data_IF_891034014262
#
_entry.id   IF_891034014262
#
_cell.length_a   1.000
_cell.length_b   1.000
_cell.length_c   1.000
_cell.angle_alpha   90.00
_cell.angle_beta   90.00
_cell.angle_gamma   90.00
#
_symmetry.space_group_name_H-M   'P 1'
#
loop_
_entity.id
_entity.type
_entity.pdbx_description
1 polymer ?
#
# COMPACT_ATOMS: atom_id res chain seq x y z
N UNK A 1 -7.17 14.33 -29.12
CA UNK A 1 -8.98 13.92 -29.74
C UNK A 1 -9.20 13.77 -28.01
N UNK A 2 -10.66 14.90 -28.00
CA UNK A 2 -10.51 15.07 -27.06
C UNK A 2 -12.13 14.02 -26.34
N UNK A 3 -12.57 14.48 -24.85
CA UNK A 3 -13.39 13.37 -24.61
C UNK A 3 -14.90 13.72 -25.12
N UNK A 4 -16.26 12.82 -25.27
CA UNK A 4 -17.25 12.81 -25.85
C UNK A 4 -18.03 13.98 -24.90
N UNK A 5 -18.43 15.05 -25.22
CA UNK A 5 -19.53 16.20 -24.65
C UNK A 5 -20.58 15.50 -23.38
N UNK A 6 -20.98 14.20 -24.05
CA UNK A 6 -22.02 13.65 -23.03
C UNK A 6 -21.45 12.71 -21.97
N UNK A 7 -20.19 12.27 -22.17
CA UNK A 7 -19.21 11.95 -20.64
C UNK A 7 -19.19 12.91 -19.45
N UNK A 8 -18.56 13.79 -20.27
CA UNK A 8 -18.42 15.60 -19.42
C UNK A 8 -19.57 15.98 -19.14
N UNK A 9 -20.97 15.70 -19.36
CA UNK A 9 -22.38 16.05 -19.06
C UNK A 9 -22.48 15.42 -17.94
N UNK A 10 -22.16 13.81 -18.10
CA UNK A 10 -22.69 12.76 -17.12
C UNK A 10 -21.69 13.22 -15.82
N UNK A 11 -20.57 13.48 -16.12
CA UNK A 11 -19.81 13.58 -14.80
C UNK A 11 -19.94 14.51 -13.79
N UNK A 12 -20.92 15.95 -14.93
CA UNK A 12 -20.75 17.35 -14.36
C UNK A 12 -22.02 16.75 -13.07
N UNK A 13 -22.94 16.55 -13.22
CA UNK A 13 -24.58 15.88 -13.33
C UNK A 13 -24.29 15.29 -11.85
N UNK A 14 -23.31 14.05 -11.71
CA UNK A 14 -23.06 13.23 -11.04
C UNK A 14 -22.30 13.81 -9.31
N UNK A 15 -21.45 15.18 -9.84
CA UNK A 15 -20.68 15.84 -8.45
C UNK A 15 -21.09 17.45 -8.55
N UNK A 16 -21.88 17.78 -9.20
CA UNK A 16 -22.48 19.78 -8.97
C UNK A 16 -23.08 20.16 -7.70
N UNK A 17 -23.98 19.04 -7.83
CA UNK A 17 -25.49 19.36 -7.02
C UNK A 17 -25.39 18.52 -5.70
N UNK A 18 -24.15 17.24 -5.89
CA UNK A 18 -24.42 16.43 -4.41
C UNK A 18 -24.23 16.67 -3.37
N UNK A 19 -25.38 15.87 -2.56
CA UNK A 19 -25.37 16.61 -1.23
C UNK A 19 -24.90 15.12 -0.18
N UNK A 20 -24.38 15.04 0.95
CA UNK A 20 -23.72 13.94 1.58
C UNK A 20 -24.84 14.15 3.17
N UNK A 21 -25.28 12.85 3.96
CA UNK A 21 -25.60 12.87 5.09
C UNK A 21 -25.25 11.55 5.76
N UNK A 22 -24.62 12.14 6.91
CA UNK A 22 -23.93 10.79 8.23
C UNK A 22 -24.78 9.94 8.77
N UNK A 23 -24.51 8.95 8.15
CA UNK A 23 -25.37 8.18 9.26
C UNK A 23 -24.47 7.11 10.81
N UNK A 24 -25.41 7.61 11.93
CA UNK A 24 -24.60 7.08 13.03
C UNK A 24 -25.67 6.34 13.65
N UNK A 25 -25.87 4.71 13.49
CA UNK A 25 -26.84 3.82 14.09
C UNK A 25 -28.42 4.27 13.10
N UNK A 26 -29.44 4.52 14.24
CA UNK A 26 -30.63 4.98 13.32
C UNK A 26 -30.60 6.51 12.86
N UNK A 27 -29.94 7.59 13.10
CA UNK A 27 -29.42 8.39 13.23
C UNK A 27 -28.86 9.08 12.48
N UNK A 28 -29.74 10.07 11.70
CA UNK A 28 -28.96 10.52 10.20
C UNK A 28 -28.92 12.60 10.64
N UNK A 29 -27.66 12.46 10.25
CA UNK A 29 -27.36 13.98 10.32
C UNK A 29 -27.68 14.95 8.98
N UNK A 30 -28.32 16.40 9.33
CA UNK A 30 -28.49 16.93 8.21
C UNK A 30 -27.82 17.20 6.80
N UNK A 31 -28.43 17.42 5.50
CA UNK A 31 -28.07 17.61 4.63
C UNK A 31 -26.76 18.13 4.68
N UNK A 32 -25.88 17.67 3.83
CA UNK A 32 -24.42 18.59 3.51
C UNK A 32 -24.18 18.57 2.29
N UNK A 33 -24.08 19.90 1.63
CA UNK A 33 -23.54 19.97 0.30
C UNK A 33 -22.02 19.84 0.12
N UNK A 34 -21.85 18.96 -0.90
CA UNK A 34 -20.29 18.31 -1.45
C UNK A 34 -20.18 19.61 -2.16
N UNK A 35 -18.94 20.42 -1.83
CA UNK A 35 -18.45 21.50 -2.59
C UNK A 35 -17.09 20.80 -3.43
N UNK A 36 -16.10 20.02 -2.14
CA UNK A 36 -15.09 19.36 -3.43
C UNK A 36 -15.12 17.84 -2.78
N UNK A 37 -14.68 16.95 -3.67
CA UNK A 37 -14.37 15.68 -3.72
C UNK A 37 -15.29 14.63 -4.68
N UNK A 38 -14.97 13.89 -4.35
CA UNK A 38 -15.02 12.60 -5.47
C UNK A 38 -16.05 11.53 -4.48
N UNK A 39 -17.11 10.87 -4.83
CA UNK A 39 -18.14 10.32 -4.28
C UNK A 39 -17.42 9.09 -4.28
N UNK A 40 -16.98 8.47 -2.53
CA UNK A 40 -16.24 6.93 -2.38
C UNK A 40 -17.20 5.98 -3.10
N UNK A 41 -17.12 4.89 -3.23
CA UNK A 41 -17.64 3.31 -3.25
C UNK A 41 -18.33 3.92 -5.11
N UNK A 42 -18.25 5.19 -5.56
CA UNK A 42 -18.36 5.21 -7.26
C UNK A 42 -17.27 4.55 -8.21
N UNK A 43 -17.76 3.83 -8.89
CA UNK A 43 -16.92 3.18 -9.93
C UNK A 43 -15.61 3.81 -10.50
N UNK A 44 -16.25 5.20 -10.98
CA UNK A 44 -15.63 6.19 -11.70
C UNK A 44 -14.63 6.96 -10.60
N UNK A 45 -15.07 7.50 -9.46
CA UNK A 45 -14.07 8.00 -8.34
C UNK A 45 -12.43 7.12 -8.61
N UNK A 46 -12.17 6.20 -8.98
CA UNK A 46 -11.02 6.88 -8.58
C UNK A 46 -10.08 6.19 -10.38
N UNK A 47 -10.39 6.34 -11.12
CA UNK A 47 -10.28 7.03 -12.65
C UNK A 47 -9.89 8.41 -12.31
N UNK A 48 -11.48 9.35 -12.08
CA UNK A 48 -11.25 10.97 -11.81
C UNK A 48 -10.10 11.28 -11.16
N UNK A 49 -10.43 10.57 -9.94
CA UNK A 49 -8.56 10.88 -8.85
C UNK A 49 -7.65 11.11 -9.66
N UNK A 50 -7.40 9.68 -10.43
CA UNK A 50 -6.14 9.79 -11.39
C UNK A 50 -5.97 10.73 -12.31
N UNK A 51 -6.91 11.10 -12.84
CA UNK A 51 -6.81 12.29 -13.55
C UNK A 51 -6.48 13.23 -13.39
N UNK A 52 -7.25 14.08 -12.29
CA UNK A 52 -6.74 14.91 -11.32
C UNK A 52 -5.70 15.21 -11.01
N UNK A 53 -5.13 14.21 -9.78
CA UNK A 53 -3.39 13.67 -9.71
C UNK A 53 -2.71 14.05 -10.85
N UNK A 54 -2.96 13.52 -12.16
CA UNK A 54 -1.82 13.34 -13.11
C UNK A 54 -2.05 15.24 -13.67
N UNK A 55 -2.92 15.87 -13.84
CA UNK A 55 -2.69 17.12 -14.49
C UNK A 55 -2.55 18.07 -13.55
N UNK A 56 -2.43 17.80 -11.89
CA UNK A 56 -1.77 18.29 -10.84
C UNK A 56 -0.19 18.71 -11.04
N UNK A 57 0.15 17.19 -11.19
CA UNK A 57 1.75 17.41 -11.05
C UNK A 57 2.27 17.17 -12.78
N UNK A 58 1.30 17.35 -13.46
CA UNK A 58 2.14 18.03 -15.02
C UNK A 58 2.52 19.05 -14.65
N UNK A 59 1.44 20.14 -14.15
CA UNK A 59 1.32 21.55 -14.24
C UNK A 59 3.21 21.58 -13.04
N UNK A 60 3.19 21.05 -11.95
CA UNK A 60 4.12 21.01 -10.99
C UNK A 60 5.25 21.07 -11.76
N UNK A 61 5.51 19.41 -12.46
CA UNK A 61 6.99 18.69 -12.82
C UNK A 61 6.85 19.49 -14.85
N UNK A 62 6.05 20.27 -15.23
CA UNK A 62 6.58 20.90 -16.86
C UNK A 62 7.94 21.05 -17.12
N UNK A 63 8.54 21.70 -16.05
CA UNK A 63 10.15 22.31 -16.30
C UNK A 63 10.65 21.59 -15.50
N UNK A 64 10.51 20.04 -14.28
CA UNK A 64 11.34 19.53 -13.96
C UNK A 64 12.39 18.54 -14.63
N UNK A 65 13.77 18.66 -14.78
CA UNK A 65 14.25 17.47 -15.36
C UNK A 65 15.07 16.78 -14.45
N UNK A 66 14.78 16.55 -12.78
CA UNK A 66 15.26 15.94 -12.10
C UNK A 66 14.69 14.65 -12.29
N UNK A 67 15.27 13.29 -10.91
CA UNK A 67 14.60 12.45 -11.28
C UNK A 67 15.69 11.09 -11.28
N UNK A 68 15.43 9.65 -11.08
CA UNK A 68 16.08 8.57 -11.21
C UNK A 68 15.89 8.27 -12.77
N UNK A 69 16.78 7.76 -13.27
CA UNK A 69 17.26 7.17 -14.23
C UNK A 69 17.13 6.26 -14.99
N UNK A 70 15.46 5.42 -15.34
CA UNK A 70 15.20 4.12 -15.62
C UNK A 70 14.89 3.69 -16.59
N UNK A 71 15.37 2.76 -17.69
CA UNK A 71 15.35 2.31 -18.40
C UNK A 71 15.41 3.69 -19.81
N UNK A 72 16.33 4.80 -19.75
CA UNK A 72 16.38 5.98 -20.29
C UNK A 72 15.35 7.06 -20.01
N UNK A 73 14.40 6.98 -19.35
CA UNK A 73 13.49 7.98 -19.23
C UNK A 73 13.94 8.43 -17.49
N UNK A 74 13.78 9.54 -16.87
CA UNK A 74 13.95 10.59 -16.08
C UNK A 74 12.01 9.61 -15.00
N UNK A 75 12.21 9.64 -14.15
CA UNK A 75 11.23 9.35 -12.90
C UNK A 75 11.38 9.90 -11.76
N UNK A 76 11.00 10.73 -11.56
CA UNK A 76 10.83 11.63 -10.31
C UNK A 76 9.80 11.51 -9.40
N UNK A 77 8.95 10.85 -9.75
CA UNK A 77 7.97 10.48 -9.00
C UNK A 77 7.09 9.07 -8.99
N UNK A 78 6.78 8.39 -8.11
CA UNK A 78 5.83 7.05 -7.90
C UNK A 78 4.04 7.81 -7.18
N UNK A 79 3.56 7.16 -7.81
CA UNK A 79 1.54 7.73 -7.23
C UNK A 79 0.87 6.35 -7.43
N UNK A 80 0.29 6.08 -6.12
CA UNK A 80 -0.58 5.22 -5.99
C UNK A 80 -1.63 5.63 -5.61
N UNK A 81 -3.28 5.75 -6.44
CA UNK A 81 -4.08 6.68 -5.64
C UNK A 81 -4.30 7.97 -5.24
N UNK A 82 -3.98 8.53 -3.74
CA UNK A 82 -4.01 9.76 -3.32
C UNK A 82 -2.61 9.82 -2.65
N UNK A 83 -1.59 8.76 -2.66
CA UNK A 83 -0.48 8.60 -2.10
C UNK A 83 0.63 8.61 -3.69
N UNK A 84 1.63 9.69 -2.67
CA UNK A 84 2.37 10.15 -4.01
C UNK A 84 3.89 9.97 -3.30
N UNK A 85 4.65 9.70 -3.56
CA UNK A 85 6.58 9.74 -3.63
C UNK A 85 7.26 10.56 -4.50
N UNK A 86 7.94 11.03 -4.16
CA UNK A 86 9.20 12.24 -4.83
C UNK A 86 10.05 11.42 -4.92
N UNK A 87 11.35 11.22 -5.64
CA UNK A 87 12.10 10.95 -6.25
C UNK A 87 13.29 11.56 -6.72
N UNK A 88 14.41 11.50 -6.11
CA UNK A 88 15.49 12.44 -5.89
C UNK A 88 17.14 11.92 -5.91
N UNK A 89 17.68 12.09 -6.57
CA UNK A 89 19.00 11.57 -7.02
C UNK A 89 19.88 12.15 -5.24
N UNK A 90 19.74 13.49 -5.18
CA UNK A 90 20.23 14.29 -4.08
C UNK A 90 19.29 15.18 -3.16
N UNK A 91 19.92 15.57 -2.04
CA UNK A 91 19.31 16.01 -0.87
C UNK A 91 18.52 17.68 -1.40
N UNK A 92 19.69 18.13 -2.17
CA UNK A 92 19.42 19.38 -2.97
C UNK A 92 18.41 19.59 -4.02
N UNK A 93 18.08 18.18 -4.59
CA UNK A 93 17.30 17.81 -5.86
C UNK A 93 16.18 17.84 -5.14
N UNK A 94 15.99 17.16 -4.31
CA UNK A 94 14.41 16.32 -2.92
C UNK A 94 14.33 18.87 -2.83
N UNK A 95 14.79 18.94 -1.96
CA UNK A 95 14.58 20.20 -1.74
C UNK A 95 14.37 21.20 -2.93
N UNK A 96 15.29 21.41 -3.62
CA UNK A 96 14.33 22.19 -5.11
C UNK A 96 12.83 21.88 -5.50
N UNK A 97 12.31 20.36 -5.71
CA UNK A 97 11.03 20.04 -5.77
C UNK A 97 10.02 20.39 -4.90
N UNK A 98 10.20 20.27 -3.63
CA UNK A 98 10.03 20.75 -2.63
C UNK A 98 9.59 22.27 -2.68
N UNK A 99 10.03 22.85 -3.22
CA UNK A 99 10.00 24.34 -2.96
C UNK A 99 8.86 24.54 -4.22
N UNK A 100 8.78 23.86 -5.30
CA UNK A 100 8.21 24.17 -6.49
C UNK A 100 7.11 23.28 -6.03
N UNK A 101 6.51 22.16 -5.57
CA UNK A 101 5.16 22.14 -4.87
C UNK A 101 4.79 23.44 -3.25
N UNK A 102 5.61 23.27 -2.83
CA UNK A 102 4.83 24.46 -1.35
C UNK A 102 4.26 26.09 -1.96
N UNK A 103 5.29 26.06 -3.87
CA UNK A 103 4.61 27.42 -4.17
C UNK A 103 3.22 27.29 -4.89
N UNK A 104 3.11 26.01 -5.45
CA UNK A 104 1.65 25.40 -6.26
C UNK A 104 0.42 25.12 -5.32
N UNK A 105 1.07 24.82 -4.21
CA UNK A 105 -0.29 24.31 -2.84
C UNK A 105 -1.15 25.66 -2.42
N UNK A 106 -1.22 26.69 -2.93
CA UNK A 106 -2.39 27.19 -3.20
C UNK A 106 -3.34 26.78 -3.77
N UNK A 107 -3.05 26.38 -4.82
CA UNK A 107 -3.54 26.07 -6.05
C UNK A 107 -4.21 24.58 -5.82
N UNK A 108 -3.31 23.69 -5.29
CA UNK A 108 -3.26 22.39 -5.17
C UNK A 108 -3.35 21.66 -3.52
N UNK A 109 -3.96 20.94 -3.76
CA UNK A 109 -3.99 20.24 -2.27
C UNK A 109 -3.05 19.11 -2.56
N UNK A 110 -2.04 19.27 -2.38
CA UNK A 110 -0.97 18.09 -2.67
C UNK A 110 0.30 17.95 -1.02
N UNK A 111 -0.28 17.14 -0.37
CA UNK A 111 0.69 16.04 0.71
C UNK A 111 1.20 14.94 0.30
N UNK A 112 2.54 15.63 0.18
CA UNK A 112 3.39 14.62 -0.23
C UNK A 112 4.76 14.06 0.99
N UNK A 113 4.95 12.87 0.80
CA UNK A 113 5.38 11.89 1.65
C UNK A 113 7.13 12.11 1.30
N UNK A 114 8.10 12.47 1.55
CA UNK A 114 9.34 12.53 1.36
C UNK A 114 10.44 11.51 2.09
N UNK A 115 10.36 10.26 1.62
CA UNK A 115 11.56 9.35 1.86
C UNK A 115 12.74 9.52 1.33
N UNK A 116 13.54 10.04 1.83
CA UNK A 116 15.06 10.13 1.75
C UNK A 116 16.04 8.35 2.16
N UNK A 117 15.96 7.57 1.72
CA UNK A 117 17.21 6.42 2.08
C UNK A 117 18.28 6.15 1.35
N UNK A 118 19.05 6.61 2.14
CA UNK A 118 20.53 6.82 1.97
C UNK A 118 21.09 5.03 1.50
N UNK A 119 20.33 3.86 2.31
CA UNK A 119 21.05 2.55 1.59
C UNK A 119 19.75 1.53 1.37
N UNK A 120 18.92 1.40 0.85
CA UNK A 120 17.82 0.65 0.56
C UNK A 120 18.14 -1.18 1.60
N UNK A 121 17.85 -0.87 2.67
CA UNK A 121 18.36 -2.58 3.71
C UNK A 121 16.38 -2.57 3.82
N UNK A 122 16.46 -4.01 3.44
CA UNK A 122 15.47 -4.81 3.84
C UNK A 122 15.15 -4.95 5.18
N UNK A 123 16.33 -5.15 5.90
CA UNK A 123 16.20 -6.12 7.12
C UNK A 123 15.10 -5.25 8.24
N UNK A 124 14.88 -4.51 7.94
CA UNK A 124 13.89 -3.90 9.23
C UNK A 124 12.40 -4.53 9.17
N UNK A 125 11.85 -3.87 7.37
CA UNK A 125 10.81 -4.65 6.77
C UNK A 125 10.91 -6.16 6.80
N UNK A 126 12.02 -7.09 6.65
CA UNK A 126 12.14 -8.77 6.93
C UNK A 126 11.67 -8.73 8.38
N UNK A 127 12.11 -8.36 9.17
CA UNK A 127 12.40 -8.62 10.86
C UNK A 127 10.60 -8.01 10.74
N UNK A 128 9.64 -7.36 10.49
CA UNK A 128 8.70 -6.73 10.81
C UNK A 128 7.71 -7.64 10.28
N UNK A 129 8.29 -8.70 9.10
CA UNK A 129 6.97 -9.58 8.91
C UNK A 129 6.88 -11.24 9.26
N UNK A 130 8.17 -11.26 9.59
CA UNK A 130 8.23 -12.18 10.34
C UNK A 130 7.79 -12.40 11.67
N UNK A 131 8.10 -11.17 12.60
CA UNK A 131 7.41 -10.83 13.73
C UNK A 131 5.63 -10.93 13.43
N UNK A 132 4.85 -10.10 12.63
CA UNK A 132 3.65 -10.72 12.13
C UNK A 132 3.25 -11.67 12.03
N UNK A 133 4.09 -12.88 11.20
CA UNK A 133 3.78 -13.84 10.72
C UNK A 133 3.73 -14.45 12.10
N UNK A 134 4.98 -14.51 13.22
CA UNK A 134 4.86 -15.21 14.12
C UNK A 134 3.89 -15.05 15.34
N UNK A 135 3.53 -14.07 15.90
CA UNK A 135 2.08 -13.43 16.12
C UNK A 135 0.70 -14.09 15.17
N UNK A 136 0.44 -14.13 14.05
CA UNK A 136 -0.73 -14.99 13.68
C UNK A 136 -0.66 -16.67 13.84
N UNK A 137 0.73 -16.71 13.96
CA UNK A 137 1.38 -18.40 14.39
C UNK A 137 0.59 -18.52 15.65
N UNK A 138 1.05 -17.86 16.51
CA UNK A 138 0.60 -17.70 18.06
C UNK A 138 -0.85 -17.78 18.26
N UNK A 139 -1.59 -16.88 17.35
CA UNK A 139 -2.75 -16.66 17.93
C UNK A 139 -3.91 -17.81 17.03
N UNK A 140 -3.41 -18.59 16.51
CA UNK A 140 -3.47 -19.98 15.92
C UNK A 140 -3.69 -21.48 16.57
N UNK A 141 -2.71 -21.08 17.43
CA UNK A 141 -2.30 -22.23 18.64
C UNK A 141 -3.31 -23.05 18.77
N UNK A 142 -4.33 -23.19 19.19
CA UNK A 142 -5.32 -23.78 19.60
C UNK A 142 -5.87 -25.00 17.83
N UNK A 143 -5.61 -24.00 17.11
CA UNK A 143 -5.66 -24.92 15.78
C UNK A 143 -4.48 -26.36 15.53
N UNK A 144 -3.44 -25.66 15.83
CA UNK A 144 -2.38 -26.37 15.47
C UNK A 144 -2.34 -27.63 16.61
N UNK A 145 -2.96 -27.25 17.76
CA UNK A 145 -3.00 -28.20 18.66
C UNK A 145 -4.04 -29.31 18.23
N UNK A 146 -5.31 -29.12 18.10
CA UNK A 146 -6.30 -30.05 17.60
C UNK A 146 -6.03 -30.34 16.78
N UNK A 147 -6.44 -32.29 17.64
CA UNK A 147 -6.13 -33.19 16.84
C UNK A 147 -7.59 -33.25 15.62
N UNK A 148 -8.48 -32.76 15.73
CA UNK A 148 -9.72 -33.07 14.92
C UNK A 148 -9.56 -32.49 13.32
N UNK A 149 -8.20 -31.74 13.07
CA UNK A 149 -7.82 -31.31 11.89
C UNK A 149 -6.75 -31.96 11.40
N UNK A 150 -6.97 -31.72 10.13
CA UNK A 150 -5.72 -32.74 9.12
C UNK A 150 -4.80 -32.05 8.90
N UNK A 151 -3.61 -32.66 9.27
CA UNK A 151 -2.40 -32.17 8.83
C UNK A 151 -2.25 -31.21 7.65
N UNK A 152 -2.75 -31.83 6.37
CA UNK A 152 -3.22 -31.14 4.94
C UNK A 152 -4.14 -29.80 5.27
N UNK A 153 -5.00 -29.69 5.94
CA UNK A 153 -5.31 -28.05 6.66
C UNK A 153 -4.75 -27.65 7.44
N UNK A 154 -4.26 -27.82 8.14
CA UNK A 154 -3.15 -27.18 8.74
C UNK A 154 -2.24 -26.41 8.16
N UNK A 155 -1.37 -27.68 6.96
CA UNK A 155 -0.48 -26.96 6.06
C UNK A 155 -1.31 -25.61 4.94
N UNK A 156 -2.22 -25.84 4.80
CA UNK A 156 -2.99 -24.78 3.96
C UNK A 156 -3.31 -23.70 4.46
N UNK A 157 -3.71 -23.58 6.07
CA UNK A 157 -3.96 -22.46 6.84
C UNK A 157 -2.78 -22.04 6.85
N UNK A 158 -1.53 -22.21 7.33
CA UNK A 158 -0.49 -22.04 6.85
C UNK A 158 0.59 -21.11 5.74
N UNK A 159 -0.09 -21.74 4.47
CA UNK A 159 0.23 -21.12 3.63
C UNK A 159 -0.81 -20.12 2.93
N UNK A 160 -2.14 -20.15 3.60
CA UNK A 160 -2.97 -19.08 3.26
C UNK A 160 -2.91 -17.95 4.39
N UNK A 161 -2.29 -18.37 5.71
CA UNK A 161 -2.70 -16.98 7.03
C UNK A 161 -1.12 -16.38 7.19
N UNK A 162 -0.23 -17.62 7.03
CA UNK A 162 0.92 -17.61 7.81
C UNK A 162 2.07 -16.82 6.36
N UNK A 163 2.02 -17.63 5.50
CA UNK A 163 2.80 -16.87 4.24
C UNK A 163 2.33 -16.03 3.66
N UNK A 164 1.07 -15.62 3.71
CA UNK A 164 0.36 -14.63 2.58
C UNK A 164 0.73 -13.33 3.36
N UNK A 165 1.01 -13.42 4.99
CA UNK A 165 1.26 -12.06 6.21
C UNK A 165 3.08 -11.79 5.52
N UNK A 166 3.85 -13.33 5.28
CA UNK A 166 5.25 -13.05 5.35
C UNK A 166 5.98 -12.46 4.11
N UNK A 167 5.36 -12.98 2.90
CA UNK A 167 5.35 -13.07 1.82
C UNK A 167 4.62 -11.55 1.26
N UNK A 168 4.16 -10.80 1.63
CA UNK A 168 3.84 -9.15 0.95
C UNK A 168 4.94 -8.72 1.01
N UNK A 169 4.37 -7.99 -0.11
CA UNK A 169 5.85 -7.14 -0.45
C UNK A 169 7.04 -7.48 -0.94
N UNK A 170 7.29 -8.87 -0.62
CA UNK A 170 8.52 -9.73 -0.98
C UNK A 170 9.36 -9.36 -2.30
N UNK A 171 8.56 -9.14 -3.13
CA UNK A 171 8.79 -8.89 -4.10
C UNK A 171 10.00 -7.66 -4.53
N UNK A 172 9.69 -6.32 -3.36
CA UNK A 172 10.03 -5.34 -3.28
C UNK A 172 11.75 -5.72 -2.60
N UNK A 173 11.86 -6.82 -2.22
CA UNK A 173 12.92 -6.82 -1.00
C UNK A 173 14.50 -6.99 -2.24
N UNK A 174 15.38 -6.38 -1.61
CA UNK A 174 16.51 -6.51 -1.95
C UNK A 174 16.95 -7.27 -1.15
N UNK A 175 17.67 -8.91 -1.22
CA UNK A 175 17.49 -9.97 -0.24
C UNK A 175 18.84 -9.71 -0.33
N UNK A 176 20.34 -9.26 1.02
CA UNK A 176 21.08 -9.86 1.07
C UNK A 176 21.60 -11.01 2.04
N UNK A 177 23.04 -11.82 2.33
CA UNK A 177 23.10 -13.33 2.65
C UNK A 177 22.98 -12.94 3.91
N UNK A 178 22.74 -12.02 4.61
CA UNK A 178 22.31 -12.22 6.15
C UNK A 178 20.81 -11.51 6.73
N UNK A 179 19.94 -11.76 5.14
CA UNK A 179 18.54 -11.57 5.31
C UNK A 179 18.10 -13.39 4.88
N UNK A 180 18.46 -13.94 3.68
CA UNK A 180 18.51 -14.93 3.09
C UNK A 180 18.65 -15.71 4.68
N UNK A 181 19.40 -16.19 5.51
CA UNK A 181 19.53 -16.83 6.57
C UNK A 181 18.65 -16.66 7.49
N UNK A 182 17.98 -15.10 7.79
CA UNK A 182 16.89 -15.26 8.92
C UNK A 182 15.15 -15.73 8.12
N UNK A 183 15.45 -15.52 6.61
CA UNK A 183 14.28 -16.40 6.09
C UNK A 183 14.30 -17.77 5.89
N UNK A 184 15.53 -18.14 6.26
CA UNK A 184 15.37 -19.42 6.04
C UNK A 184 15.00 -20.21 7.32
N UNK A 185 15.82 -19.40 8.58
CA UNK A 185 15.39 -19.69 9.88
C UNK A 185 13.80 -19.24 9.88
N UNK A 186 13.19 -18.85 9.50
CA UNK A 186 11.66 -18.61 9.66
C UNK A 186 10.57 -19.73 8.83
N UNK A 187 11.21 -19.85 7.89
CA UNK A 187 10.72 -21.21 7.09
C UNK A 187 11.20 -22.74 7.71
N UNK A 188 12.44 -22.99 8.58
CA UNK A 188 12.28 -23.83 8.97
C UNK A 188 11.52 -24.22 10.31
N UNK A 189 11.48 -22.79 11.27
CA UNK A 189 10.83 -22.66 12.35
C UNK A 189 9.48 -23.60 12.16
N UNK A 190 8.67 -22.98 11.14
CA UNK A 190 7.56 -23.38 10.41
C UNK A 190 7.27 -24.91 10.62
N UNK A 191 8.21 -25.51 9.97
CA UNK A 191 8.43 -26.97 9.71
C UNK A 191 8.52 -28.10 11.13
N UNK A 192 9.26 -27.01 12.02
CA UNK A 192 9.68 -27.78 13.00
C UNK A 192 8.24 -27.84 13.82
N UNK A 193 7.47 -26.59 13.96
CA UNK A 193 6.23 -26.50 14.98
C UNK A 193 5.01 -27.45 14.03
N UNK A 194 5.02 -27.88 12.76
CA UNK A 194 4.57 -29.01 12.13
C UNK A 194 4.79 -30.39 12.81
N UNK A 195 6.03 -30.67 12.93
CA UNK A 195 6.60 -31.40 12.95
C UNK A 195 6.14 -32.45 14.34
N UNK A 196 6.46 -30.87 15.45
CA UNK A 196 6.00 -31.60 16.93
C UNK A 196 4.73 -31.65 16.68
N UNK A 197 3.89 -30.86 16.62
CA UNK A 197 2.23 -31.33 16.21
C UNK A 197 2.14 -33.02 15.94
N UNK A 198 3.20 -33.55 15.27
CA UNK A 198 3.19 -34.92 14.75
C UNK A 198 3.42 -35.53 15.63
N UNK A 199 4.43 -35.40 16.52
CA UNK A 199 5.18 -36.10 17.22
C UNK A 199 4.64 -36.54 18.76
N UNK A 200 4.00 -35.38 19.10
CA UNK A 200 2.91 -35.85 20.43
C UNK A 200 1.82 -36.66 20.60
N UNK A 201 2.51 -38.19 20.27
CA UNK A 201 1.37 -39.58 21.26
C UNK A 201 1.44 -39.47 22.54
N UNK A 202 0.45 -39.49 23.45
CA UNK A 202 0.62 -39.28 24.73
C UNK A 202 0.47 -40.77 25.10
N UNK A 203 2.00 -41.22 26.15
CA UNK A 203 1.80 -42.20 26.10
C UNK A 203 0.91 -42.17 27.17
N UNK A 204 0.32 -43.47 27.40
CA UNK A 204 -0.90 -43.82 28.59
C UNK A 204 -1.29 -43.45 29.54
#
# INVERSE_FOLDING_TARGET
MGVPYHLVFLNQQLHEYNSARVGIDTNLSGQTATRKGIRQGCVLSPTLSNVYSKFEMRQVLDNWNGGITIGGGKVSNLRFADDKTLIAVSHEEIVALLNILEQQHEEFTLYAVVLTTTRPSCENEIRRRIQQARVAMTNLTKIWRGHNITKATKMSLIQSLVFSIFLYASETWTVEKADRARIDAFEMWNVEENAESSLYRPTN
#
